data_IF_944342652158
#
_entry.id   IF_944342652158
#
_cell.length_a   1.000
_cell.length_b   1.000
_cell.length_c   1.000
_cell.angle_alpha   90.00
_cell.angle_beta   90.00
_cell.angle_gamma   90.00
#
_symmetry.space_group_name_H-M   'P 1'
#
loop_
_entity.id
_entity.type
_entity.pdbx_description
1 polymer ?
#
# COMPACT_ATOMS: atom_id res chain seq x y z
N UNK A 1 3.83 8.53 -8.91
CA UNK A 1 3.39 8.30 -8.09
C UNK A 1 4.37 8.68 -7.21
N UNK A 2 3.88 9.64 -5.62
CA UNK A 2 4.97 9.51 -4.88
C UNK A 2 5.28 8.40 -4.05
N UNK A 3 6.57 8.19 -3.93
CA UNK A 3 7.25 6.86 -2.93
C UNK A 3 6.20 6.74 -1.17
N UNK A 4 5.99 6.03 -0.96
CA UNK A 4 4.95 6.21 0.35
C UNK A 4 5.91 4.85 1.13
N UNK A 5 6.16 5.42 2.69
CA UNK A 5 7.10 4.52 3.01
C UNK A 5 6.49 4.73 4.62
N UNK A 6 6.90 3.82 5.76
CA UNK A 6 6.02 4.14 7.11
C UNK A 6 6.97 5.16 7.84
N UNK A 7 5.64 6.44 7.96
CA UNK A 7 6.10 7.87 8.12
C UNK A 7 5.67 8.62 7.22
N UNK A 8 4.87 8.22 6.22
CA UNK A 8 4.62 8.77 5.07
C UNK A 8 3.00 9.27 5.73
N UNK A 9 2.55 10.27 5.45
CA UNK A 9 0.40 10.58 5.84
C UNK A 9 0.17 11.60 4.45
N UNK A 10 -1.03 11.26 4.61
CA UNK A 10 -1.61 12.19 3.76
C UNK A 10 -2.89 11.65 2.42
N UNK A 11 -3.49 12.20 2.01
CA UNK A 11 -4.41 11.43 0.95
C UNK A 11 -3.82 10.34 -0.06
N UNK A 12 -2.83 10.55 -0.49
CA UNK A 12 -1.88 9.39 -1.08
C UNK A 12 -1.86 8.09 -0.49
N UNK A 13 -2.01 8.32 0.62
CA UNK A 13 -1.63 7.23 1.96
C UNK A 13 -3.06 6.71 2.60
N UNK A 14 -3.96 7.75 1.75
CA UNK A 14 -5.61 6.85 1.81
C UNK A 14 -5.44 6.33 0.80
N UNK A 15 -5.19 6.86 0.00
CA UNK A 15 -5.32 6.43 -1.37
C UNK A 15 -5.08 4.62 -1.94
N UNK A 16 -3.90 4.43 -1.20
CA UNK A 16 -3.07 3.60 -1.29
C UNK A 16 -4.11 2.22 0.15
N UNK A 17 -4.23 2.94 1.08
CA UNK A 17 -4.97 1.69 2.16
C UNK A 17 -6.44 1.23 1.70
N UNK A 18 -7.15 2.56 1.15
CA UNK A 18 -8.62 2.07 0.30
C UNK A 18 -8.48 0.99 -0.93
N UNK A 19 -6.90 0.83 -1.98
CA UNK A 19 -6.82 -0.22 -2.39
C UNK A 19 -6.35 -1.48 -2.07
N UNK A 20 -5.72 -1.24 -0.88
CA UNK A 20 -5.06 -2.52 -0.23
C UNK A 20 -5.98 -2.94 0.23
N UNK A 21 -6.77 -2.60 0.76
CA UNK A 21 -8.27 -2.43 1.49
C UNK A 21 -9.32 -3.44 0.72
N UNK A 22 -9.49 -3.35 -0.55
CA UNK A 22 -10.11 -3.88 -1.78
C UNK A 22 -9.04 -5.08 -2.20
N UNK A 23 -8.33 -5.52 -2.11
CA UNK A 23 -7.29 -6.32 -2.38
C UNK A 23 -7.37 -7.31 -0.92
N UNK A 24 -8.18 -6.98 0.29
CA UNK A 24 -8.00 -7.71 1.38
C UNK A 24 -6.76 -8.17 2.27
N UNK A 25 -5.70 -7.28 1.82
CA UNK A 25 -4.46 -7.22 2.14
C UNK A 25 -4.05 -6.67 3.76
N UNK A 26 -5.06 -5.52 3.61
CA UNK A 26 -4.97 -4.41 4.78
C UNK A 26 -6.83 -4.06 5.13
N UNK A 27 -6.10 -5.08 6.95
CA UNK A 27 -7.37 -4.91 7.76
C UNK A 27 -7.46 -3.91 8.63
N UNK A 28 -6.40 -2.72 8.19
CA UNK A 28 -6.42 -1.53 8.86
C UNK A 28 -7.85 -0.43 8.63
N UNK A 29 -8.04 0.54 9.43
CA UNK A 29 -8.50 1.99 9.02
C UNK A 29 -7.62 2.95 7.68
N UNK A 30 -8.92 3.32 7.23
CA UNK A 30 -8.12 4.22 6.24
C UNK A 30 -8.13 5.93 6.77
N UNK A 31 -7.25 6.27 7.99
CA UNK A 31 -6.67 7.06 8.32
C UNK A 31 -5.51 8.23 7.90
N UNK A 32 -5.32 7.68 6.73
CA UNK A 32 -3.97 8.42 5.53
C UNK A 32 -2.40 8.48 6.54
N UNK A 33 -2.03 7.37 7.50
CA UNK A 33 -1.04 6.68 8.73
C UNK A 33 -0.27 5.95 7.74
N UNK A 34 0.56 5.60 7.25
CA UNK A 34 1.37 4.94 7.08
C UNK A 34 2.08 4.12 8.35
N UNK A 35 1.41 3.15 9.09
CA UNK A 35 1.55 2.74 10.34
C UNK A 35 2.56 1.33 9.67
N UNK A 36 2.75 0.53 10.71
CA UNK A 36 3.32 -0.67 10.63
C UNK A 36 2.47 -1.73 9.90
N UNK A 37 1.23 -1.79 10.23
CA UNK A 37 -0.11 -2.59 10.10
C UNK A 37 -0.13 -2.22 8.32
N UNK A 38 0.15 -1.04 7.85
CA UNK A 38 0.28 -0.95 6.41
C UNK A 38 1.41 -1.12 5.94
N UNK A 39 2.61 -0.85 6.07
CA UNK A 39 3.71 -1.77 5.70
C UNK A 39 3.56 -3.39 5.45
N UNK A 40 3.03 -3.42 6.64
CA UNK A 40 2.66 -5.26 6.48
C UNK A 40 1.76 -5.49 5.82
N UNK A 41 0.87 -4.94 5.23
CA UNK A 41 -0.03 -5.08 4.10
C UNK A 41 0.52 -5.13 3.04
N UNK A 42 1.38 -3.64 2.32
CA UNK A 42 2.27 -3.40 1.18
C UNK A 42 2.92 -4.65 0.92
N UNK A 43 3.74 -5.16 2.16
CA UNK A 43 4.66 -6.15 1.71
C UNK A 43 4.34 -7.20 1.17
N UNK A 44 2.99 -7.81 1.99
CA UNK A 44 1.71 -9.21 1.72
C UNK A 44 1.12 -8.80 0.28
N UNK A 45 0.49 -7.30 -0.28
CA UNK A 45 0.28 -6.94 -1.41
C UNK A 45 1.70 -7.36 -2.62
N UNK A 46 2.72 -7.12 -2.43
CA UNK A 46 3.82 -7.18 -2.89
C UNK A 46 4.31 -8.68 -3.78
N UNK A 47 4.44 -9.32 -2.32
CA UNK A 47 4.28 -11.18 -2.69
C UNK A 47 3.03 -11.40 -3.35
N UNK A 48 2.01 -11.25 -3.21
CA UNK A 48 0.81 -11.33 -4.18
C UNK A 48 0.73 -10.88 -5.97
N UNK A 49 1.51 -10.30 -6.15
CA UNK A 49 1.45 -8.89 -7.29
C UNK A 49 3.01 -9.32 -7.78
N UNK A 50 3.83 -10.43 -7.38
CA UNK A 50 5.16 -11.07 -7.62
C UNK A 50 5.80 -9.59 -8.07
N UNK A 51 5.78 -8.41 -7.42
CA UNK A 51 6.75 -7.33 -7.52
C UNK A 51 7.84 -6.90 -6.45
N UNK A 52 8.99 -6.27 -6.66
CA UNK A 52 9.49 -6.23 -4.94
C UNK A 52 9.00 -5.76 -3.59
N UNK A 53 9.78 -7.02 -2.66
CA UNK A 53 8.99 -7.07 -1.34
C UNK A 53 9.97 -6.00 -0.80
N UNK A 54 9.56 -4.70 -0.61
CA UNK A 54 10.18 -3.41 -0.25
C UNK A 54 9.93 -2.81 0.70
N UNK A 55 8.25 -3.41 0.74
CA UNK A 55 7.07 -2.57 2.24
C UNK A 55 7.34 -1.02 1.77
N UNK A 56 7.47 -0.36 1.16
CA UNK A 56 7.32 0.64 0.45
C UNK A 56 6.94 0.80 -0.57
N UNK A 57 5.55 1.78 -1.23
CA UNK A 57 4.65 1.86 -2.44
C UNK A 57 5.36 2.54 -3.49
N UNK A 58 6.34 2.42 -4.16
CA UNK A 58 7.36 2.75 -5.42
C UNK A 58 6.16 2.87 -6.46
N UNK A 59 6.77 3.09 -7.64
CA UNK A 59 5.97 3.16 -8.98
C UNK A 59 5.65 2.20 -9.55
N UNK A 60 6.54 0.64 -9.05
CA UNK A 60 5.46 -0.55 -9.21
C UNK A 60 4.53 -0.70 -8.62
N UNK A 61 5.11 -1.13 -7.20
CA UNK A 61 3.72 -1.21 -6.21
C UNK A 61 2.50 -0.47 -6.97
N UNK A 62 2.48 1.25 -6.92
CA UNK A 62 1.28 1.85 -8.05
C UNK A 62 0.85 1.22 -8.69
N UNK A 63 1.71 0.82 -9.49
CA UNK A 63 0.95 0.19 -10.55
C UNK A 63 0.39 -1.14 -10.67
N UNK A 64 0.99 -1.55 -9.83
CA UNK A 64 0.18 -3.20 -9.66
C UNK A 64 -0.94 -2.59 -8.46
N UNK A 65 -0.96 -1.38 -7.56
CA UNK A 65 -2.35 -1.17 -6.68
C UNK A 65 -3.56 -0.67 -8.22
N UNK A 66 -2.97 0.05 -8.85
CA UNK A 66 -4.05 0.46 -10.00
C UNK A 66 -4.49 -0.80 -10.41
N UNK A 67 -3.95 -2.07 -10.85
CA UNK A 67 -5.09 -3.11 -11.33
C UNK A 67 -5.56 -3.86 -10.54
N UNK A 68 -5.98 -3.55 -9.28
CA UNK A 68 -6.64 -4.24 -8.21
C UNK A 68 -8.11 -3.64 -8.45
N UNK A 69 -8.66 -4.09 -8.88
CA UNK A 69 -10.28 -3.70 -9.37
C UNK A 69 -11.44 -3.67 -8.27
#
# INVERSE_FOLDING_TARGET
MPELRKGSRGEMVMKAQRILKRSSDYVGYVDGDFGPFMEAAVQSFQRRSKVQITGIIDNDTWNALNQVH
#
